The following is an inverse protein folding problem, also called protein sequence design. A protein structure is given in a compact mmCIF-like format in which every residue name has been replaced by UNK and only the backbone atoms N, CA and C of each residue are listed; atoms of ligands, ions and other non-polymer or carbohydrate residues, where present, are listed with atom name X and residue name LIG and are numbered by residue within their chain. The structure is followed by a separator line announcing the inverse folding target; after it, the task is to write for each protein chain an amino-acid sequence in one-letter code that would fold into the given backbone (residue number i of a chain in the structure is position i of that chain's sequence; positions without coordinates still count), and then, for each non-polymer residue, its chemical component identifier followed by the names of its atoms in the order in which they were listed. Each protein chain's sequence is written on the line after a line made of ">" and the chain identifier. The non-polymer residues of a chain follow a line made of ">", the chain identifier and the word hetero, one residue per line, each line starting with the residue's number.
data_IF_037524974636
#
_entry.id   IF_037524974636
#
_cell.length_a   1.000
_cell.length_b   1.000
_cell.length_c   1.000
_cell.angle_alpha   90.00
_cell.angle_beta   90.00
_cell.angle_gamma   90.00
#
_symmetry.space_group_name_H-M   'P 1'
#
loop_
_entity.id
_entity.type
_entity.pdbx_description
1 polymer ?
#
# COMPACT_ATOMS: atom_id res chain seq x y z
N UNK A 1 -12.25 13.73 -0.14
CA UNK A 1 -12.58 12.17 -1.33
C UNK A 1 -11.68 13.75 -2.60
N UNK A 2 -11.85 14.34 -3.03
CA UNK A 2 -11.38 15.10 -4.10
C UNK A 2 -10.02 14.83 -4.57
N UNK A 3 -9.50 15.62 -3.28
CA UNK A 3 -7.80 15.39 -3.19
C UNK A 3 -7.32 13.56 -2.86
N UNK A 4 -8.11 12.96 -2.45
CA UNK A 4 -7.57 11.44 -2.31
C UNK A 4 -7.76 11.03 -4.22
N UNK A 5 -8.92 11.36 -4.82
CA UNK A 5 -8.71 10.76 -6.49
C UNK A 5 -7.71 11.58 -7.04
N UNK A 6 -7.17 13.23 -6.80
CA UNK A 6 -5.92 13.18 -7.61
C UNK A 6 -4.65 12.18 -7.29
N UNK A 7 -4.74 11.83 -5.81
CA UNK A 7 -3.23 10.94 -5.75
C UNK A 7 -3.51 9.77 -6.06
N UNK A 8 -4.57 9.22 -6.18
CA UNK A 8 -4.97 7.71 -7.12
C UNK A 8 -4.54 7.97 -8.55
N UNK A 9 -5.34 8.75 -9.15
CA UNK A 9 -5.04 9.00 -10.29
C UNK A 9 -3.85 9.53 -10.67
N UNK A 10 -2.73 10.16 -10.42
CA UNK A 10 -0.98 10.69 -10.57
C UNK A 10 -0.37 9.38 -9.78
N UNK A 11 0.39 9.29 -10.55
CA UNK A 11 1.39 8.30 -9.58
C UNK A 11 2.22 9.27 -8.90
N UNK A 12 2.45 8.89 -8.01
CA UNK A 12 3.18 8.89 -6.14
C UNK A 12 4.24 8.71 -6.24
N UNK A 13 5.66 9.39 -5.83
CA UNK A 13 6.66 9.96 -5.43
C UNK A 13 7.36 8.84 -6.45
N UNK A 14 7.26 9.02 -7.81
CA UNK A 14 8.20 9.23 -9.03
C UNK A 14 9.19 10.06 -9.65
N UNK A 15 10.26 9.82 -9.87
CA UNK A 15 11.35 10.69 -10.49
C UNK A 15 10.74 11.86 -10.89
N UNK A 16 11.19 13.26 -11.30
CA UNK A 16 10.99 13.94 -12.30
C UNK A 16 11.17 13.79 -13.51
N UNK A 17 11.53 12.90 -14.04
CA UNK A 17 11.99 12.80 -15.71
C UNK A 17 10.68 11.49 -16.12
N UNK A 18 9.85 10.47 -15.15
CA UNK A 18 8.93 10.20 -15.50
C UNK A 18 8.12 11.07 -15.35
N UNK A 19 7.72 12.53 -14.72
CA UNK A 19 6.63 13.38 -14.74
C UNK A 19 6.75 14.10 -15.86
N UNK A 20 7.76 14.48 -16.46
CA UNK A 20 8.11 15.10 -18.09
C UNK A 20 7.95 14.06 -18.84
N UNK A 21 7.96 13.06 -18.74
CA UNK A 21 7.58 11.67 -20.12
C UNK A 21 5.94 11.76 -19.87
N UNK A 22 5.21 11.45 -19.03
CA UNK A 22 3.63 11.09 -18.80
C UNK A 22 3.03 12.21 -18.69
N UNK A 23 3.55 13.45 -18.51
CA UNK A 23 2.86 14.72 -18.37
C UNK A 23 3.35 16.12 -19.24
N UNK A 24 3.50 16.06 -20.51
CA UNK A 24 4.23 16.80 -21.63
C UNK A 24 3.59 17.83 -21.57
N UNK A 25 4.29 18.97 -21.49
CA UNK A 25 3.69 21.05 -21.48
C UNK A 25 2.93 20.97 -23.12
N UNK A 26 3.20 20.35 -23.71
CA UNK A 26 2.93 20.48 -25.43
C UNK A 26 1.95 19.60 -25.62
N UNK A 27 1.19 18.39 -25.07
CA UNK A 27 0.34 17.93 -24.89
C UNK A 27 -0.38 17.43 -23.89
N UNK A 28 -1.19 18.43 -22.97
CA UNK A 28 -1.51 18.51 -21.67
C UNK A 28 -2.49 17.33 -21.11
N UNK A 29 -2.29 16.51 -20.34
CA UNK A 29 -3.37 15.82 -19.84
C UNK A 29 -4.87 16.27 -19.49
N UNK A 30 -5.74 15.71 -20.24
CA UNK A 30 -6.99 16.63 -19.57
C UNK A 30 -6.95 18.12 -20.14
N UNK A 31 -6.15 18.50 -20.82
CA UNK A 31 -6.17 19.62 -21.65
C UNK A 31 -5.13 20.87 -20.68
N UNK A 32 -5.40 20.65 -19.16
CA UNK A 32 -4.70 21.15 -18.01
C UNK A 32 -3.69 21.01 -17.69
N UNK A 33 -3.86 19.32 -17.00
CA UNK A 33 -2.20 18.50 -16.30
C UNK A 33 -1.02 18.72 -17.34
N UNK A 34 -0.05 19.20 -16.39
CA UNK A 34 1.07 18.87 -17.19
C UNK A 34 2.23 18.63 -15.75
N UNK A 35 3.60 18.76 -16.47
CA UNK A 35 4.18 18.13 -15.00
C UNK A 35 4.77 19.45 -14.20
N UNK A 36 4.68 20.63 -14.74
CA UNK A 36 4.72 21.65 -13.84
C UNK A 36 4.14 22.13 -12.54
N UNK A 37 2.60 21.83 -13.64
CA UNK A 37 1.61 21.93 -12.70
C UNK A 37 1.59 21.01 -11.42
N UNK A 38 1.96 19.65 -11.56
CA UNK A 38 1.75 18.39 -10.71
C UNK A 38 2.93 19.08 -9.73
N UNK A 39 4.51 19.13 -9.87
CA UNK A 39 4.96 19.50 -8.73
C UNK A 39 4.86 20.65 -8.17
N UNK A 40 4.38 22.17 -8.75
CA UNK A 40 3.66 23.21 -8.29
C UNK A 40 2.89 22.71 -7.24
N UNK A 41 2.06 21.96 -7.19
CA UNK A 41 0.92 21.83 -6.74
C UNK A 41 0.93 20.91 -5.33
N UNK A 42 2.53 20.14 -5.55
CA UNK A 42 2.58 19.08 -5.23
C UNK A 42 1.67 17.32 -5.05
N UNK A 43 0.89 17.52 -6.21
CA UNK A 43 0.35 16.43 -6.55
C UNK A 43 1.18 15.24 -7.39
N UNK A 44 2.61 15.17 -7.31
CA UNK A 44 3.30 14.08 -7.32
C UNK A 44 3.48 13.62 -5.65
N UNK A 45 3.35 14.34 -4.42
CA UNK A 45 3.27 13.72 -3.30
C UNK A 45 1.93 14.47 -2.53
N UNK A 46 0.82 14.27 -2.91
CA UNK A 46 -0.33 14.65 -2.23
C UNK A 46 -0.58 14.41 -0.68
N UNK A 47 0.00 13.08 -0.44
CA UNK A 47 -0.19 12.49 0.83
C UNK A 47 0.81 13.01 1.96
N UNK A 48 1.62 13.92 1.31
CA UNK A 48 2.61 14.20 2.39
C UNK A 48 2.46 15.82 2.24
N UNK A 49 1.52 16.37 1.55
CA UNK A 49 1.10 18.07 1.32
C UNK A 49 0.92 18.28 2.98
N UNK A 50 1.66 19.99 3.56
CA UNK A 50 0.08 20.22 4.36
C UNK A 50 -0.78 20.44 4.15
N UNK A 51 -1.44 20.91 2.77
CA UNK A 51 -3.08 21.15 3.26
C UNK A 51 -3.50 19.97 3.04
N UNK A 52 -3.34 18.38 2.57
CA UNK A 52 -3.82 17.74 2.76
C UNK A 52 -3.94 16.52 4.09
N UNK A 53 -2.68 16.99 4.84
CA UNK A 53 -2.58 16.74 6.43
C UNK A 53 -3.02 17.66 7.28
N UNK A 54 -3.50 18.75 7.01
CA UNK A 54 -4.70 19.78 6.92
C UNK A 54 -6.11 19.38 7.37
N UNK A 55 -6.35 18.79 6.47
CA UNK A 55 -7.87 18.25 5.96
C UNK A 55 -7.91 16.88 6.75
N UNK A 56 -7.16 16.14 6.46
CA UNK A 56 -7.17 14.97 7.44
C UNK A 56 -7.29 15.17 9.05
N UNK A 57 -6.27 16.17 9.40
CA UNK A 57 -6.82 16.54 11.04
C UNK A 57 -8.02 17.23 11.42
N UNK A 58 -8.68 17.94 10.19
CA UNK A 58 -9.92 18.65 10.43
C UNK A 58 -10.93 17.44 10.34
N UNK A 59 -10.71 16.62 9.33
CA UNK A 59 -11.49 15.19 9.13
C UNK A 59 -11.43 14.65 10.55
N UNK A 60 -10.41 14.15 11.02
CA UNK A 60 -10.31 13.70 12.53
C UNK A 60 -11.10 14.47 13.59
N UNK A 61 -11.08 15.65 13.66
CA UNK A 61 -11.52 16.48 14.72
C UNK A 61 -12.97 16.63 14.65
N UNK A 62 -13.11 16.67 13.25
CA UNK A 62 -14.74 16.27 12.86
C UNK A 62 -15.66 15.31 13.52
N UNK A 63 -15.01 13.62 13.42
CA UNK A 63 -14.69 12.25 13.85
C UNK A 63 -15.16 12.43 15.36
N UNK A 64 -13.98 12.70 15.86
CA UNK A 64 -13.69 12.88 17.35
C UNK A 64 -15.18 14.16 17.97
N UNK A 65 -15.74 14.77 17.26
CA UNK A 65 -16.72 16.20 17.96
C UNK A 65 -18.07 15.50 17.78
N UNK A 66 -18.36 14.43 16.94
CA UNK A 66 -19.91 14.07 16.08
C UNK A 66 -19.91 12.63 17.46
N UNK A 67 -18.54 11.87 18.00
CA UNK A 67 -18.30 10.95 18.48
C UNK A 67 -18.93 11.21 20.13
N UNK A 68 -17.84 12.09 20.58
CA UNK A 68 -17.95 13.09 21.94
C UNK A 68 -19.29 13.56 22.13
N UNK A 69 -19.95 14.53 21.20
CA UNK A 69 -21.04 15.25 21.35
C UNK A 69 -22.82 14.72 20.98
N UNK A 70 -22.65 13.66 20.13
CA UNK A 70 -23.96 12.83 19.55
C UNK A 70 -23.92 11.71 20.01
N UNK A 71 -22.45 10.62 19.68
CA UNK A 71 -23.02 8.93 19.90
C UNK A 71 -22.81 8.40 21.18
N UNK A 72 -21.92 9.29 22.35
CA UNK A 72 -21.78 9.08 23.73
C UNK A 72 -22.97 9.34 24.71
N UNK A 73 -23.37 10.79 23.95
CA UNK A 73 -25.13 10.63 24.78
C UNK A 73 -25.73 9.59 24.13
N UNK A 74 -25.89 9.83 23.02
CA UNK A 74 -27.02 8.93 22.94
C UNK A 74 -26.87 7.31 23.35
N UNK A 75 -25.21 6.49 23.26
CA UNK A 75 -25.26 5.54 24.05
C UNK A 75 -25.73 5.75 25.45
N UNK A 76 -25.62 6.56 26.30
CA UNK A 76 -25.79 6.48 27.41
C UNK A 76 -26.87 6.82 27.99
N UNK A 77 -28.09 7.58 26.85
CA UNK A 77 -29.22 7.65 26.70
C UNK A 77 -30.11 6.49 26.74
N UNK A 78 -29.26 5.71 26.08
CA UNK A 78 -29.95 4.35 25.65
C UNK A 78 -29.72 3.27 26.22
N UNK A 79 -28.76 3.09 27.73
CA UNK A 79 -28.52 2.61 28.63
C UNK A 79 -29.26 2.58 29.96
N UNK A 80 -30.11 4.07 30.05
CA UNK A 80 -30.74 4.41 30.45
C UNK A 80 -32.09 4.14 31.03
N UNK A 81 -32.20 3.33 31.62
CA UNK A 81 -33.89 2.66 31.49
C UNK A 81 -34.76 3.35 32.04
N UNK A 82 -35.94 4.02 31.70
CA UNK A 82 -37.13 4.92 31.85
C UNK A 82 -38.14 4.13 32.12
N UNK A 83 -38.59 4.28 33.57
CA UNK A 83 -39.61 3.65 34.07
C UNK A 83 -40.76 4.82 33.98
N UNK A 84 -42.10 4.67 33.16
CA UNK A 84 -43.09 5.30 33.13
C UNK A 84 -43.74 5.04 33.85
N UNK A 85 -44.54 6.19 34.90
CA UNK A 85 -45.38 5.53 36.07
C UNK A 85 -46.74 6.14 35.84
N UNK A 86 -47.04 7.09 35.20
CA UNK A 86 -48.26 7.32 34.81
C UNK A 86 -48.34 6.85 33.37
N UNK A 87 -50.30 6.67 32.88
CA UNK A 87 -50.93 6.58 32.20
C UNK A 87 -50.18 7.55 30.84
N UNK A 88 -50.40 8.98 31.39
CA UNK A 88 -50.11 10.20 30.85
C UNK A 88 -48.94 10.12 30.18
N UNK A 89 -47.71 9.91 30.83
CA UNK A 89 -46.38 9.68 30.47
C UNK A 89 -46.20 8.65 28.77
N UNK A 90 -46.98 7.57 28.52
CA UNK A 90 -46.94 6.55 27.56
C UNK A 90 -48.14 6.98 26.49
N UNK A 91 -48.90 8.04 26.75
CA UNK A 91 -49.65 8.49 25.48
C UNK A 91 -48.45 9.87 24.74
N UNK A 92 -47.66 10.23 25.38
CA UNK A 92 -46.31 11.18 25.04
C UNK A 92 -45.62 10.55 24.08
N UNK A 93 -45.33 9.20 24.33
CA UNK A 93 -44.53 8.20 23.19
C UNK A 93 -45.54 8.76 21.63
N UNK A 94 -44.76 8.37 21.15
CA UNK A 94 -44.76 8.53 19.15
C UNK A 94 -45.77 7.64 18.99
N UNK A 95 -45.62 6.40 19.63
CA UNK A 95 -46.51 5.26 19.60
C UNK A 95 -46.81 4.64 21.20
N UNK A 96 -47.89 4.78 21.15
CA UNK A 96 -48.23 3.95 22.31
C UNK A 96 -49.98 3.12 21.87
N UNK A 97 -50.17 2.34 22.77
CA UNK A 97 -51.20 1.54 22.23
C UNK A 97 -51.86 0.93 23.90
N UNK A 98 -53.06 1.23 24.06
CA UNK A 98 -54.27 0.62 25.17
C UNK A 98 -54.49 -0.91 25.32
N UNK A 99 -54.07 -1.84 25.63
CA UNK A 99 -54.72 -2.87 25.87
C UNK A 99 -55.95 -3.58 26.72
N UNK A 100 -56.93 -4.34 26.42
CA UNK A 100 -57.52 -4.62 27.43
C UNK A 100 -57.40 -6.01 27.65
N UNK A 101 -56.98 -6.81 28.89
CA UNK A 101 -56.61 -7.98 29.09
C UNK A 101 -56.00 -8.72 29.11
N UNK A 102 -54.73 -8.16 28.96
CA UNK A 102 -53.40 -8.69 28.98
C UNK A 102 -52.54 -9.31 30.01
N UNK A 103 -52.08 -10.04 30.59
CA UNK A 103 -52.02 -10.64 31.73
C UNK A 103 -50.19 -10.19 31.71
N UNK A 104 -50.08 -10.19 32.77
CA UNK A 104 -48.30 -9.22 32.88
C UNK A 104 -46.97 -10.57 32.46
N UNK A 105 -47.64 -11.96 33.29
CA UNK A 105 -46.27 -12.79 32.80
C UNK A 105 -46.46 -12.93 31.34
N UNK A 106 -47.62 -13.59 30.78
CA UNK A 106 -47.79 -13.67 29.33
C UNK A 106 -47.05 -12.28 28.33
N UNK A 107 -47.34 -11.47 28.64
CA UNK A 107 -45.92 -10.37 28.08
C UNK A 107 -44.58 -10.11 28.52
N UNK A 108 -44.44 -10.69 29.61
CA UNK A 108 -43.06 -10.25 29.63
C UNK A 108 -42.16 -11.79 29.00
N UNK A 109 -43.10 -12.98 29.13
CA UNK A 109 -42.75 -14.38 28.32
C UNK A 109 -42.68 -14.03 26.59
N UNK A 110 -43.41 -13.52 25.99
CA UNK A 110 -43.36 -12.87 25.25
C UNK A 110 -42.27 -12.07 24.48
N UNK A 111 -42.13 -10.83 25.59
CA UNK A 111 -40.93 -9.78 25.06
C UNK A 111 -39.53 -10.57 25.16
N UNK A 112 -39.51 -12.05 26.44
CA UNK A 112 -38.35 -12.28 26.19
C UNK A 112 -37.93 -13.75 25.00
N UNK A 113 -38.93 -13.71 24.72
CA UNK A 113 -39.00 -14.92 23.58
C UNK A 113 -38.28 -14.22 21.98
N UNK A 114 -38.67 -12.76 21.85
CA UNK A 114 -38.15 -11.94 21.01
C UNK A 114 -36.70 -11.54 21.50
N UNK A 115 -36.12 -12.02 22.61
CA UNK A 115 -34.69 -11.62 22.44
C UNK A 115 -34.36 -10.10 22.94
N UNK A 116 -35.45 -9.44 23.85
CA UNK A 116 -35.02 -8.14 23.97
C UNK A 116 -34.25 -7.88 25.47
N UNK A 117 -33.73 -7.40 26.14
CA UNK A 117 -33.10 -7.12 28.05
C UNK A 117 -34.23 -6.35 27.94
N UNK A 118 -34.87 -7.11 29.20
CA UNK A 118 -36.12 -6.74 30.02
C UNK A 118 -35.71 -6.44 30.87
N UNK A 119 -36.22 -5.17 31.53
CA UNK A 119 -35.71 -4.62 33.52
C UNK A 119 -37.68 -4.73 33.78
N UNK A 120 -37.82 -5.38 34.94
CA UNK A 120 -38.65 -5.10 35.56
C UNK A 120 -38.84 -3.89 36.82
N UNK A 121 -39.91 -3.33 37.36
CA UNK A 121 -39.88 -2.61 38.61
C UNK A 121 -41.38 -3.10 38.53
N UNK A 122 -41.95 -3.59 40.00
CA UNK A 122 -43.25 -3.80 39.86
C UNK A 122 -44.07 -4.29 39.47
N UNK A 123 -44.95 -3.58 38.61
CA UNK A 123 -46.28 -3.85 37.18
C UNK A 123 -45.32 -3.46 36.07
N UNK A 124 -44.30 -2.49 36.16
CA UNK A 124 -43.65 -2.03 34.64
C UNK A 124 -42.73 -2.33 33.96
N UNK A 125 -42.62 -2.45 32.81
CA UNK A 125 -42.04 -3.02 32.03
C UNK A 125 -40.78 -1.85 31.09
N UNK A 126 -39.65 -2.46 31.15
CA UNK A 126 -38.60 -1.61 30.21
C UNK A 126 -38.02 -2.65 29.30
N UNK A 127 -37.90 -2.58 28.42
CA UNK A 127 -37.58 -3.74 27.20
C UNK A 127 -36.70 -2.67 26.09
N UNK A 128 -35.52 -3.39 26.13
CA UNK A 128 -34.80 -2.89 24.28
C UNK A 128 -33.96 -3.65 23.76
N UNK A 129 -33.97 -3.82 22.47
CA UNK A 129 -33.10 -4.37 21.59
C UNK A 129 -32.15 -3.31 21.01
N UNK A 130 -31.15 -4.06 20.54
CA UNK A 130 -30.40 -3.41 19.61
C UNK A 130 -29.29 -2.21 20.03
N UNK A 131 -28.65 -2.20 21.61
CA UNK A 131 -28.01 -1.42 21.95
C UNK A 131 -26.54 -1.93 20.84
N UNK A 132 -25.63 -3.01 20.78
CA UNK A 132 -25.20 -3.46 19.72
C UNK A 132 -24.65 -1.93 18.20
N UNK A 133 -25.58 -1.88 17.75
CA UNK A 133 -26.11 -0.91 17.14
C UNK A 133 -25.85 0.64 17.17
N UNK A 134 -26.03 0.94 18.21
CA UNK A 134 -25.22 2.24 19.18
C UNK A 134 -23.44 2.19 19.76
N UNK A 135 -23.39 1.00 19.68
CA UNK A 135 -21.78 0.63 19.88
C UNK A 135 -21.16 1.16 18.50
N UNK A 136 -21.39 0.46 17.63
CA UNK A 136 -20.76 -0.17 16.59
C UNK A 136 -20.55 1.26 15.79
N UNK A 137 -21.13 2.57 15.73
CA UNK A 137 -20.81 3.94 15.06
C UNK A 137 -19.37 4.43 15.90
N UNK A 138 -19.35 4.39 17.59
CA UNK A 138 -18.47 4.28 17.92
C UNK A 138 -16.74 3.96 17.93
N UNK A 139 -17.01 2.50 17.59
CA UNK A 139 -16.37 1.68 17.17
C UNK A 139 -15.48 1.98 15.88
N UNK A 140 -16.32 2.16 14.69
CA UNK A 140 -16.62 2.84 13.52
C UNK A 140 -15.66 4.08 13.56
N UNK A 141 -15.84 4.97 14.28
CA UNK A 141 -15.23 5.94 14.01
C UNK A 141 -13.63 6.15 15.28
N UNK A 142 -13.81 5.70 16.04
CA UNK A 142 -12.56 5.04 16.47
C UNK A 142 -11.25 4.58 16.06
N UNK A 143 -11.78 3.68 14.90
CA UNK A 143 -11.16 2.77 13.94
C UNK A 143 -10.52 3.58 13.15
N UNK A 144 -11.24 4.75 12.39
CA UNK A 144 -10.93 5.82 11.50
C UNK A 144 -9.67 6.73 12.09
N UNK A 145 -10.07 6.89 13.17
CA UNK A 145 -9.02 7.74 14.01
C UNK A 145 -8.14 7.13 14.19
N UNK A 146 -7.79 5.93 14.76
CA UNK A 146 -6.56 5.03 14.53
C UNK A 146 -6.11 5.19 13.34
N UNK A 147 -6.31 5.01 12.56
CA UNK A 147 -5.93 4.82 11.03
C UNK A 147 -5.45 6.32 10.46
N UNK A 148 -6.11 7.26 10.58
CA UNK A 148 -5.50 8.50 10.15
C UNK A 148 -4.72 8.89 10.90
N UNK A 149 -4.25 8.77 12.23
CA UNK A 149 -2.79 8.89 13.15
C UNK A 149 -1.94 7.91 12.42
N UNK A 150 -2.40 6.89 12.22
CA UNK A 150 -1.31 5.58 11.54
C UNK A 150 -0.45 6.28 9.90
N UNK A 151 -1.83 6.92 9.15
CA UNK A 151 -1.31 7.63 7.92
C UNK A 151 -0.35 9.43 8.14
N UNK A 152 -0.70 9.82 9.00
CA UNK A 152 -0.13 10.87 9.34
C UNK A 152 1.34 10.53 10.13
N UNK A 153 1.41 9.27 10.69
CA UNK A 153 2.77 8.89 11.55
C UNK A 153 3.65 8.89 10.50
N UNK A 154 2.80 7.83 9.36
CA UNK A 154 4.20 7.32 8.69
C UNK A 154 4.15 8.11 6.89
N UNK A 155 3.58 9.36 6.86
CA UNK A 155 4.21 10.29 6.22
C UNK A 155 4.97 10.97 6.91
N UNK A 156 5.30 11.39 8.10
CA UNK A 156 5.79 11.94 9.10
C UNK A 156 7.38 11.42 8.97
N UNK A 157 7.39 10.50 9.53
CA UNK A 157 8.32 9.27 9.85
C UNK A 157 8.92 8.27 9.01
N UNK A 158 8.35 8.07 7.42
CA UNK A 158 8.11 7.03 6.86
C UNK A 158 9.15 7.56 5.69
N UNK A 159 9.69 6.79 4.89
CA UNK A 159 10.64 6.99 3.63
C UNK A 159 10.53 5.81 2.62
N UNK A 160 10.40 6.13 1.29
CA UNK A 160 10.35 5.30 0.43
C UNK A 160 11.83 5.15 -0.46
N UNK A 161 12.56 4.49 -0.83
CA UNK A 161 13.64 4.54 -1.30
C UNK A 161 13.67 3.01 -2.59
N UNK A 162 14.06 3.29 -3.99
CA UNK A 162 14.37 2.13 -4.74
C UNK A 162 15.68 2.25 -5.22
N UNK A 163 16.30 0.88 -5.23
CA UNK A 163 17.60 0.32 -5.68
C UNK A 163 17.09 -0.17 -6.86
N UNK A 164 18.65 0.00 -7.65
CA UNK A 164 18.86 -0.85 -8.54
C UNK A 164 19.96 -1.59 -8.59
N UNK A 165 19.91 -2.88 -8.27
CA UNK A 165 21.08 -3.81 -7.52
C UNK A 165 21.60 -5.14 -8.51
N UNK A 166 22.73 -5.96 -9.34
CA UNK A 166 23.16 -6.73 -9.38
C UNK A 166 23.33 -7.37 -8.40
N UNK A 167 23.46 -8.71 -8.77
CA UNK A 167 22.84 -10.30 -8.02
C UNK A 167 24.42 -10.09 -7.49
N UNK A 168 24.76 -10.33 -6.20
CA UNK A 168 26.41 -10.71 -5.79
C UNK A 168 27.09 -9.53 -5.02
N UNK A 169 26.09 -7.81 -5.17
CA UNK A 169 26.63 -6.82 -5.07
C UNK A 169 25.66 -5.84 -3.74
N UNK A 170 26.62 -5.50 -3.14
CA UNK A 170 26.49 -4.85 -1.80
C UNK A 170 26.02 -3.32 -1.68
N UNK A 171 24.69 -2.91 -1.53
CA UNK A 171 24.02 -1.58 -1.41
C UNK A 171 24.14 -1.03 -0.31
N UNK A 172 24.05 0.34 -0.24
CA UNK A 172 23.37 1.14 0.89
C UNK A 172 22.36 1.82 0.74
N UNK A 173 21.29 2.38 1.24
CA UNK A 173 20.18 2.88 0.48
C UNK A 173 20.48 4.49 0.07
N UNK A 174 20.37 5.17 -0.95
CA UNK A 174 20.93 5.70 -1.57
C UNK A 174 19.83 7.34 -2.11
N UNK A 175 18.87 5.85 -3.12
CA UNK A 175 18.04 6.52 -3.94
C UNK A 175 17.02 6.86 -3.29
N UNK A 176 16.72 7.62 -2.56
CA UNK A 176 15.51 7.67 -1.47
C UNK A 176 14.51 9.09 -2.77
N UNK A 177 13.11 8.24 -3.44
CA UNK A 177 12.24 8.73 -3.95
C UNK A 177 11.29 9.78 -2.91
N UNK A 178 11.39 9.41 -1.91
CA UNK A 178 10.37 10.24 -1.19
C UNK A 178 10.55 10.25 0.90
N UNK A 179 10.88 10.91 1.57
CA UNK A 179 11.14 11.18 2.82
C UNK A 179 10.17 12.10 3.72
N UNK A 180 10.00 11.42 5.08
CA UNK A 180 9.17 12.08 5.38
C UNK A 180 9.65 13.18 6.50
N UNK A 181 9.81 14.27 7.00
CA UNK A 181 9.85 15.44 7.49
C UNK A 181 11.27 14.88 8.85
N UNK A 182 10.75 14.40 9.67
CA UNK A 182 11.58 13.71 10.43
C UNK A 182 12.44 12.26 10.09
N UNK A 183 12.33 12.04 9.16
CA UNK A 183 12.70 10.41 8.94
C UNK A 183 13.97 10.46 9.02
N UNK A 184 14.77 9.44 10.10
CA UNK A 184 16.30 8.68 9.92
C UNK A 184 16.10 7.67 9.16
N UNK A 185 16.98 7.56 8.31
CA UNK A 185 17.46 6.73 7.61
C UNK A 185 18.54 5.60 8.18
N UNK A 186 18.36 4.57 8.01
CA UNK A 186 19.03 3.90 9.14
C UNK A 186 20.18 3.13 8.48
N UNK A 187 21.16 3.52 8.93
CA UNK A 187 23.00 3.03 8.54
C UNK A 187 22.99 1.41 8.09
N UNK A 188 22.26 0.54 7.40
CA UNK A 188 22.50 -0.32 6.95
C UNK A 188 22.90 -1.16 5.58
N UNK A 189 23.49 -1.92 5.76
CA UNK A 189 23.78 -2.57 4.14
C UNK A 189 23.33 -3.66 3.73
N UNK A 190 22.87 -4.03 2.43
CA UNK A 190 22.30 -5.18 2.38
C UNK A 190 23.27 -5.68 1.07
N UNK A 191 23.41 -6.88 0.82
CA UNK A 191 23.79 -7.62 -0.15
C UNK A 191 22.82 -8.58 -0.67
N UNK A 192 22.85 -8.51 -2.25
CA UNK A 192 21.91 -9.52 -2.73
C UNK A 192 23.20 -11.04 -3.10
N UNK A 193 22.18 -11.77 -2.19
CA UNK A 193 23.44 -13.16 -2.78
C UNK A 193 23.34 -13.79 -3.83
N UNK A 194 21.54 -14.24 -4.16
CA UNK A 194 21.16 -14.52 -5.49
C UNK A 194 20.12 -14.08 -5.63
N UNK A 195 19.73 -14.25 -7.23
CA UNK A 195 18.22 -14.01 -7.78
C UNK A 195 17.63 -15.36 -9.02
N UNK A 196 16.65 -15.58 -8.42
CA UNK A 196 16.23 -16.79 -9.61
C UNK A 196 15.01 -16.88 -9.83
N UNK A 197 14.36 -16.90 -11.34
CA UNK A 197 13.05 -17.22 -11.61
C UNK A 197 12.66 -18.68 -11.44
N UNK A 198 11.51 -18.62 -11.22
CA UNK A 198 10.61 -20.20 -11.46
C UNK A 198 9.34 -20.18 -12.47
N UNK A 199 9.15 -20.35 -13.54
CA UNK A 199 8.51 -21.03 -14.32
C UNK A 199 6.99 -22.16 -14.20
N UNK A 200 5.89 -21.63 -14.71
CA UNK A 200 4.67 -22.80 -14.72
C UNK A 200 5.28 -23.74 -15.77
N UNK A 201 4.66 -25.06 -15.67
CA UNK A 201 4.70 -25.76 -16.96
C UNK A 201 3.80 -25.32 -17.93
N UNK A 202 4.05 -24.07 -18.16
CA UNK A 202 3.06 -23.09 -19.58
C UNK A 202 4.64 -22.09 -19.97
N UNK A 203 5.77 -22.49 -19.28
CA UNK A 203 6.78 -21.76 -19.40
C UNK A 203 6.45 -20.24 -18.89
N UNK A 204 5.72 -19.52 -18.63
CA UNK A 204 5.13 -18.58 -17.86
C UNK A 204 5.97 -18.36 -16.53
N UNK A 205 6.15 -16.76 -16.30
CA UNK A 205 6.97 -16.54 -14.96
C UNK A 205 6.26 -17.07 -13.81
N UNK A 206 6.35 -17.88 -12.86
CA UNK A 206 5.32 -18.04 -12.11
C UNK A 206 5.85 -16.99 -10.77
N UNK A 207 7.05 -16.84 -10.42
CA UNK A 207 7.42 -16.06 -9.66
C UNK A 207 8.93 -15.94 -9.60
N UNK A 208 9.20 -14.91 -9.19
CA UNK A 208 10.89 -14.39 -8.99
C UNK A 208 11.13 -14.01 -7.44
N UNK A 209 12.69 -14.52 -7.34
CA UNK A 209 13.33 -14.54 -5.96
C UNK A 209 14.19 -13.52 -5.52
N UNK A 210 14.47 -13.26 -4.49
CA UNK A 210 16.16 -12.74 -4.62
C UNK A 210 16.25 -12.76 -3.11
N UNK A 211 17.43 -13.58 -2.58
CA UNK A 211 17.97 -14.25 -1.28
C UNK A 211 18.93 -12.84 -1.46
N UNK A 212 18.81 -12.36 0.36
CA UNK A 212 19.21 -11.33 0.61
C UNK A 212 19.89 -11.09 2.10
N UNK A 213 20.94 -10.67 1.88
CA UNK A 213 21.63 -10.68 3.20
C UNK A 213 21.98 -9.16 4.06
N UNK A 214 21.15 -8.82 5.07
CA UNK A 214 21.10 -7.72 6.07
C UNK A 214 22.94 -7.74 6.98
N UNK A 215 23.28 -6.76 6.39
CA UNK A 215 24.85 -6.24 7.09
C UNK A 215 24.95 -5.51 8.08
N UNK A 216 25.81 -5.41 8.82
CA UNK A 216 25.61 -4.61 10.07
C UNK A 216 27.49 -3.71 9.51
N UNK A 217 27.61 -2.38 10.37
CA UNK A 217 28.58 -1.56 9.57
C UNK A 217 29.73 -2.32 9.29
N UNK A 218 30.03 -3.43 10.40
CA UNK A 218 31.32 -3.98 10.41
C UNK A 218 31.16 -5.19 9.03
N UNK A 219 30.14 -5.36 8.30
CA UNK A 219 30.00 -6.05 6.97
C UNK A 219 29.71 -7.29 7.75
N UNK A 220 29.07 -7.98 8.77
CA UNK A 220 28.98 -8.96 8.98
C UNK A 220 27.17 -9.22 9.06
N UNK A 221 26.89 -10.45 8.42
CA UNK A 221 25.76 -10.53 8.45
C UNK A 221 24.74 -10.91 9.40
N UNK A 222 23.88 -10.13 9.70
CA UNK A 222 23.17 -9.95 10.92
C UNK A 222 21.70 -11.10 11.05
N UNK A 223 20.76 -10.98 9.54
CA UNK A 223 20.12 -11.43 9.19
C UNK A 223 19.77 -12.12 7.44
N UNK A 224 19.16 -13.05 6.92
CA UNK A 224 19.39 -13.39 6.07
C UNK A 224 17.78 -14.08 5.50
N UNK A 225 17.24 -13.36 4.33
CA UNK A 225 16.06 -13.53 4.33
C UNK A 225 15.76 -14.31 2.43
N UNK A 226 15.14 -14.89 2.11
CA UNK A 226 14.48 -15.28 0.78
C UNK A 226 13.39 -14.32 0.52
N UNK A 227 13.39 -13.36 -0.53
CA UNK A 227 12.26 -12.01 -0.55
C UNK A 227 11.77 -12.44 -1.78
N UNK A 228 10.34 -12.75 -1.83
CA UNK A 228 9.60 -12.11 -3.13
C UNK A 228 8.45 -11.59 -3.26
N UNK A 229 7.85 -11.64 -4.48
CA UNK A 229 6.34 -10.73 -4.56
C UNK A 229 5.17 -11.21 -3.29
N UNK A 230 5.09 -10.11 -2.78
CA UNK A 230 4.05 -9.60 -1.17
C UNK A 230 4.80 -10.83 -0.25
N UNK A 231 6.10 -11.11 -0.13
CA UNK A 231 6.90 -11.41 1.24
C UNK A 231 8.37 -10.80 1.42
N UNK A 232 7.89 -9.46 1.81
CA UNK A 232 8.99 -8.86 1.87
C UNK A 232 10.14 -9.29 3.67
N UNK A 233 11.33 -8.89 3.44
CA UNK A 233 11.89 -8.75 4.68
C UNK A 233 11.87 -7.99 5.22
N UNK A 234 11.92 -7.95 6.74
CA UNK A 234 11.77 -6.88 7.79
C UNK A 234 12.88 -6.43 8.38
N UNK A 235 13.69 -5.33 9.21
CA UNK A 235 14.61 -5.04 9.38
C UNK A 235 14.77 -3.68 10.23
N UNK A 236 14.91 -3.60 11.61
CA UNK A 236 14.48 -2.33 12.32
C UNK A 236 13.20 -0.68 11.49
N UNK A 237 12.32 -1.49 11.48
CA UNK A 237 11.32 -0.59 10.93
C UNK A 237 11.68 -0.38 9.23
N UNK A 238 12.70 -0.99 8.50
CA UNK A 238 12.60 -0.71 7.17
C UNK A 238 12.13 -2.59 6.61
N UNK A 239 11.57 -2.45 5.46
CA UNK A 239 10.68 -2.89 5.03
C UNK A 239 10.99 -3.60 3.77
N UNK A 240 12.25 -4.34 2.99
CA UNK A 240 12.57 -4.99 1.70
C UNK A 240 11.87 -5.52 0.82
N UNK A 241 11.26 -5.02 -0.35
CA UNK A 241 10.44 -5.24 -1.12
C UNK A 241 10.81 -5.81 -2.54
N UNK A 242 10.48 -6.89 -2.94
CA UNK A 242 10.95 -7.38 -4.58
C UNK A 242 10.08 -6.56 -5.35
N UNK A 243 10.46 -5.33 -5.81
CA UNK A 243 9.56 -4.79 -6.86
C UNK A 243 9.65 -5.27 -8.68
N UNK A 244 10.74 -5.41 -8.79
CA UNK A 244 11.10 -5.77 -10.19
C UNK A 244 12.05 -6.22 -10.36
N UNK A 245 12.66 -6.44 -11.64
CA UNK A 245 13.98 -7.08 -11.90
C UNK A 245 13.92 -7.40 -13.28
N UNK A 246 15.44 -6.77 -13.97
CA UNK A 246 16.03 -6.80 -15.33
C UNK A 246 17.22 -7.53 -15.80
N UNK A 247 17.41 -7.73 -16.61
CA UNK A 247 18.66 -8.13 -17.28
C UNK A 247 19.85 -6.79 -17.71
N UNK A 248 21.10 -6.98 -17.05
CA UNK A 248 21.57 -5.59 -17.34
C UNK A 248 22.89 -5.91 -17.97
N UNK A 249 23.45 -6.91 -17.83
CA UNK A 249 24.50 -7.34 -19.20
C UNK A 249 24.94 -8.75 -19.21
N UNK A 250 25.32 -9.37 -19.96
CA UNK A 250 25.91 -10.53 -20.57
C UNK A 250 27.11 -11.12 -20.59
N UNK A 251 27.48 -12.33 -19.38
CA UNK A 251 28.65 -12.77 -19.57
C UNK A 251 29.34 -13.94 -20.40
N UNK A 252 29.86 -13.79 -21.13
CA UNK A 252 30.38 -15.09 -21.80
C UNK A 252 32.18 -15.27 -21.79
N UNK A 253 32.04 -16.30 -21.58
CA UNK A 253 33.07 -17.07 -21.60
C UNK A 253 33.95 -17.84 -22.49
N UNK A 254 35.07 -17.47 -23.02
CA UNK A 254 35.77 -17.61 -23.97
C UNK A 254 36.54 -19.11 -23.62
N UNK A 255 36.59 -20.17 -25.17
CA UNK A 255 37.48 -21.21 -24.74
C UNK A 255 38.80 -20.95 -23.86
N UNK A 256 39.39 -19.76 -23.65
CA UNK A 256 40.51 -19.34 -23.30
C UNK A 256 40.34 -18.92 -22.17
N UNK A 257 39.25 -19.28 -21.24
CA UNK A 257 39.16 -18.64 -19.78
C UNK A 257 38.74 -17.02 -19.77
N UNK A 258 38.96 -16.45 -20.44
CA UNK A 258 38.40 -14.86 -20.45
C UNK A 258 36.90 -14.76 -20.35
N UNK A 259 36.49 -14.12 -19.74
CA UNK A 259 35.67 -13.69 -18.87
C UNK A 259 34.92 -12.10 -19.42
N UNK A 260 34.18 -12.09 -20.31
CA UNK A 260 33.85 -10.59 -20.76
C UNK A 260 32.56 -10.59 -21.21
N UNK A 261 32.52 -9.26 -20.36
CA UNK A 261 31.04 -8.61 -20.01
C UNK A 261 30.64 -7.67 -20.80
N UNK A 262 29.58 -8.00 -21.23
CA UNK A 262 28.76 -6.80 -22.52
C UNK A 262 27.16 -5.92 -21.56
N UNK A 263 27.17 -5.21 -22.09
CA UNK A 263 25.94 -4.23 -21.30
C UNK A 263 24.64 -5.02 -22.17
N UNK A 264 23.52 -5.42 -21.61
CA UNK A 264 21.88 -5.64 -21.75
C UNK A 264 21.26 -4.34 -22.03
N UNK A 265 20.71 -3.85 -23.62
CA UNK A 265 19.78 -2.78 -23.72
C UNK A 265 18.67 -3.90 -24.10
N UNK A 266 17.48 -2.78 -22.91
CA UNK A 266 15.89 -3.72 -23.03
C UNK A 266 15.38 -2.87 -24.34
N UNK A 267 15.14 -3.29 -25.40
CA UNK A 267 15.12 -2.76 -26.67
C UNK A 267 12.97 -3.15 -26.34
N UNK A 268 12.65 -3.85 -25.70
CA UNK A 268 10.89 -4.53 -25.74
C UNK A 268 10.13 -3.36 -24.87
N UNK A 269 8.40 -3.53 -24.78
CA UNK A 269 7.93 -2.77 -24.00
C UNK A 269 7.45 -3.31 -22.93
N UNK A 270 6.98 -2.82 -22.10
CA UNK A 270 6.62 -3.88 -20.24
C UNK A 270 5.95 -5.20 -20.39
N UNK A 271 5.60 -5.33 -21.61
CA UNK A 271 4.87 -6.56 -21.94
C UNK A 271 5.88 -7.95 -22.30
N UNK A 272 6.59 -7.40 -23.61
CA UNK A 272 7.52 -8.27 -24.38
C UNK A 272 8.77 -7.47 -23.73
N UNK A 273 9.83 -7.74 -22.86
CA UNK A 273 10.81 -7.54 -22.66
C UNK A 273 11.62 -8.23 -23.82
N UNK A 274 12.48 -7.31 -24.73
CA UNK A 274 13.57 -8.24 -25.42
C UNK A 274 14.83 -7.67 -25.23
N UNK A 275 15.83 -8.49 -24.69
CA UNK A 275 17.07 -7.91 -24.62
C UNK A 275 18.25 -7.71 -25.86
N UNK A 276 18.89 -6.41 -25.80
CA UNK A 276 20.05 -6.72 -27.18
C UNK A 276 21.44 -6.74 -26.71
N UNK A 277 22.60 -7.32 -26.65
CA UNK A 277 23.62 -6.62 -27.00
C UNK A 277 24.58 -6.92 -28.07
N UNK A 278 25.25 -5.99 -28.57
CA UNK A 278 26.22 -6.48 -29.62
C UNK A 278 27.66 -6.66 -28.96
N UNK A 279 28.52 -7.86 -29.60
CA UNK A 279 29.62 -7.90 -29.69
C UNK A 279 30.85 -7.93 -30.70
N UNK A 280 31.84 -6.51 -30.70
CA UNK A 280 32.74 -6.61 -31.42
C UNK A 280 33.27 -7.73 -31.72
N UNK A 281 33.71 -8.35 -33.08
CA UNK A 281 34.88 -8.94 -33.50
C UNK A 281 36.00 -8.91 -33.65
N UNK A 282 36.23 -7.19 -33.96
CA UNK A 282 37.29 -6.41 -34.31
C UNK A 282 37.17 -5.66 -32.90
N UNK A 283 38.69 -4.85 -33.06
CA UNK A 283 38.68 -3.48 -31.98
C UNK A 283 38.35 -2.08 -32.38
N UNK A 284 38.15 -2.08 -34.46
CA UNK A 284 37.90 -1.32 -34.81
C UNK A 284 36.08 -1.01 -34.65
N UNK A 285 35.92 -1.70 -34.39
CA UNK A 285 33.98 -2.20 -34.01
C UNK A 285 33.19 -2.40 -35.81
N UNK A 286 34.02 -2.89 -36.83
CA UNK A 286 33.43 -3.04 -37.95
C UNK A 286 32.80 -3.86 -38.36
N UNK A 287 32.83 -5.09 -37.54
CA UNK A 287 32.45 -6.42 -37.87
C UNK A 287 31.98 -6.84 -36.08
N UNK A 288 30.87 -7.34 -35.93
CA UNK A 288 30.46 -7.87 -34.72
C UNK A 288 28.97 -9.08 -35.17
N UNK A 289 28.21 -9.35 -33.90
CA UNK A 289 27.37 -10.21 -33.54
C UNK A 289 26.13 -9.58 -32.48
N UNK A 290 25.37 -9.45 -33.11
CA UNK A 290 24.20 -9.14 -32.21
C UNK A 290 23.43 -10.44 -31.30
N UNK A 291 23.22 -10.49 -29.70
CA UNK A 291 23.07 -11.76 -29.40
C UNK A 291 21.21 -11.27 -29.16
N UNK A 292 20.56 -11.73 -29.15
CA UNK A 292 19.24 -11.16 -28.96
C UNK A 292 18.17 -12.41 -27.83
N UNK A 293 17.87 -11.86 -26.92
CA UNK A 293 17.56 -12.33 -25.75
C UNK A 293 15.99 -12.50 -25.41
N UNK A 294 14.69 -12.85 -25.43
CA UNK A 294 13.64 -12.86 -25.74
C UNK A 294 12.87 -13.01 -24.88
N UNK A 295 13.39 -14.57 -23.86
CA UNK A 295 12.80 -15.31 -23.00
C UNK A 295 14.05 -15.57 -21.70
N UNK A 296 13.73 -15.86 -20.60
CA UNK A 296 14.95 -15.98 -19.71
C UNK A 296 15.18 -17.90 -19.15
N UNK A 297 14.61 -18.41 -20.40
CA UNK A 297 14.64 -20.05 -20.39
C UNK A 297 16.38 -20.43 -21.02
N UNK A 298 16.91 -19.23 -20.77
CA UNK A 298 18.44 -19.79 -21.34
C UNK A 298 18.45 -19.90 -22.80
N UNK A 299 17.89 -19.42 -23.52
CA UNK A 299 17.83 -19.35 -25.17
C UNK A 299 17.89 -18.01 -25.69
N UNK A 300 18.62 -18.13 -26.32
CA UNK A 300 19.04 -16.75 -27.44
C UNK A 300 19.66 -17.04 -28.88
N UNK A 301 18.99 -15.72 -29.55
CA UNK A 301 19.36 -16.04 -31.09
C UNK A 301 20.65 -15.05 -31.12
N UNK A 302 21.04 -15.34 -31.95
CA UNK A 302 22.63 -15.23 -32.46
C UNK A 302 22.73 -14.38 -33.90
N UNK A 303 22.79 -12.86 -34.07
CA UNK A 303 22.69 -12.51 -35.66
C UNK A 303 24.22 -11.89 -36.06
N UNK A 304 24.94 -12.69 -37.19
CA UNK A 304 25.83 -12.00 -38.04
C UNK A 304 25.54 -10.23 -38.54
N UNK A 305 26.71 -10.10 -38.93
CA UNK A 305 26.40 -8.59 -39.77
C UNK A 305 25.61 -8.53 -40.61
N UNK A 306 25.24 -9.95 -41.55
CA UNK A 306 24.57 -10.00 -42.81
C UNK A 306 22.81 -10.38 -42.39
N UNK A 307 22.66 -10.31 -40.93
CA UNK A 307 21.19 -10.67 -40.39
C UNK A 307 20.88 -11.88 -40.16
N UNK A 308 21.60 -13.32 -40.30
CA UNK A 308 21.70 -14.80 -40.48
C UNK A 308 22.03 -15.06 -38.94
#
# INVERSE_FOLDING_TARGET
>A
ASFSIIGTVIEQDQSIETYKLNYPLTNRVFGFLSWDIILRFGFDHVYKTWWFISCIIMFGISLLTCTILQQLPSLKISRRCQFFRTPQQFQRLKISTQLNSLKFHKLLAKIKETQYSVFHQKNIIYAYKGLIGRIAPIIVHFSMILILIGTILGSVNGFKAQEIIPKTETFHIQNILSNGQVTSIPKVSTRINDFWITYTKQTTINQFYSDISILNIDGNEISRKTIYVNSPAKYRGINYYQTDWNLIGLRIQNDQSTLLQYPLINFGNAQNKIWITWIPKTMNLDAGIIVLMDNLQGYCSIYNEFGE
#
